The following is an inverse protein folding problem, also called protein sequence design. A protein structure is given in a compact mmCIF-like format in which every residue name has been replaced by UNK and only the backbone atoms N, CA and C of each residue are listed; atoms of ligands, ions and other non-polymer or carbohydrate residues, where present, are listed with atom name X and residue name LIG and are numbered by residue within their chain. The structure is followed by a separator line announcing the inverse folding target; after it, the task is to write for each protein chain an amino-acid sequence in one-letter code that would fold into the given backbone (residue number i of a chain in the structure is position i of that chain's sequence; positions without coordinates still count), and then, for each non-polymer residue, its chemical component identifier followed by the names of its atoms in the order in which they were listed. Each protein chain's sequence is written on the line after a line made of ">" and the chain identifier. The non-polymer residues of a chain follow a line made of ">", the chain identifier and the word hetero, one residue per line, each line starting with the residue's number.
data_IF_336729193300
#
_entry.id   IF_336729193300
#
_cell.length_a   1.000
_cell.length_b   1.000
_cell.length_c   1.000
_cell.angle_alpha   90.00
_cell.angle_beta   90.00
_cell.angle_gamma   90.00
#
_symmetry.space_group_name_H-M   'P 1'
#
loop_
_entity.id
_entity.type
_entity.pdbx_description
1 polymer ?
#
# COMPACT_ATOMS: atom_id res chain seq x y z
N UNK A 1 -30.35 15.34 -1.73
CA UNK A 1 -28.93 15.76 -0.97
C UNK A 1 -28.13 15.39 -1.36
N UNK A 2 -26.85 16.36 -2.12
CA UNK A 2 -25.72 16.57 -2.58
C UNK A 2 -24.55 16.61 -1.69
N UNK A 3 -24.16 15.88 -0.30
CA UNK A 3 -23.62 16.63 0.62
C UNK A 3 -22.38 18.08 0.14
N UNK A 4 -21.63 17.56 -0.82
CA UNK A 4 -20.42 18.46 -1.28
C UNK A 4 -20.98 19.78 -1.78
N UNK A 5 -22.60 19.54 -2.40
CA UNK A 5 -22.70 20.92 -2.87
C UNK A 5 -23.36 21.61 -2.13
N UNK A 6 -24.43 20.82 -0.86
CA UNK A 6 -24.87 21.22 -0.02
C UNK A 6 -24.76 22.26 0.92
N UNK A 7 -23.30 21.51 1.31
CA UNK A 7 -21.95 22.69 2.07
C UNK A 7 -21.24 23.82 1.11
N UNK A 8 -21.43 23.49 -0.14
CA UNK A 8 -20.30 24.45 -1.16
C UNK A 8 -18.85 24.14 -0.98
N UNK A 9 -18.47 22.99 -0.84
CA UNK A 9 -17.27 22.54 -0.36
C UNK A 9 -16.57 21.71 -1.87
N UNK A 10 -17.29 21.86 -3.07
CA UNK A 10 -16.54 21.02 -4.00
C UNK A 10 -15.27 21.84 -4.85
N UNK A 11 -15.27 23.03 -4.78
CA UNK A 11 -14.26 24.00 -5.34
C UNK A 11 -13.14 23.40 -4.14
N UNK A 12 -13.28 22.94 -2.97
CA UNK A 12 -12.19 22.36 -1.66
C UNK A 12 -11.78 21.05 -1.92
N UNK A 13 -12.63 20.46 -2.49
CA UNK A 13 -11.88 18.96 -2.65
C UNK A 13 -10.91 18.89 -3.03
N UNK A 14 -9.67 17.66 -2.19
CA UNK A 14 -8.78 17.80 -2.44
C UNK A 14 -7.84 16.10 -2.32
N UNK A 15 -7.28 15.78 -1.57
CA UNK A 15 -7.34 14.21 -1.18
C UNK A 15 -8.21 13.66 -0.94
N UNK A 16 -8.42 12.35 -1.17
CA UNK A 16 -9.40 10.98 -0.94
C UNK A 16 -8.53 9.97 -0.47
N UNK A 17 -8.65 9.48 1.05
CA UNK A 17 -8.27 8.75 2.09
C UNK A 17 -9.37 7.78 1.75
N UNK A 18 -8.52 6.17 0.95
CA UNK A 18 -9.84 5.19 0.64
C UNK A 18 -8.92 4.10 0.91
N UNK A 19 -9.64 2.74 0.96
CA UNK A 19 -8.97 1.78 1.29
C UNK A 19 -8.22 1.11 0.14
N UNK A 20 -7.23 0.38 0.21
CA UNK A 20 -6.31 -0.69 -0.41
C UNK A 20 -6.88 -1.72 -1.64
N UNK A 21 -8.09 -0.86 -1.94
CA UNK A 21 -8.65 -1.83 -3.20
C UNK A 21 -8.45 -1.21 -4.97
N UNK A 22 -8.49 -1.64 -5.98
CA UNK A 22 -8.48 -0.97 -6.96
C UNK A 22 -9.80 -0.62 -7.73
N UNK A 23 -11.21 -1.09 -6.91
CA UNK A 23 -12.67 -0.26 -7.06
C UNK A 23 -12.66 1.12 -6.99
N UNK A 24 -11.47 1.72 -5.76
CA UNK A 24 -11.42 2.77 -5.59
C UNK A 24 -11.16 3.71 -6.51
N UNK A 25 -10.23 3.38 -7.35
CA UNK A 25 -9.86 4.15 -8.73
C UNK A 25 -11.06 4.20 -9.58
N UNK A 26 -11.71 3.76 -10.04
CA UNK A 26 -13.17 3.60 -10.28
C UNK A 26 -14.32 4.90 -9.99
N UNK A 27 -14.07 5.15 -8.48
CA UNK A 27 -14.59 6.27 -7.84
C UNK A 27 -13.77 7.62 -8.07
N UNK A 28 -12.60 7.85 -7.99
CA UNK A 28 -11.70 8.75 -8.02
C UNK A 28 -11.98 9.73 -9.51
N UNK A 29 -11.97 8.59 -10.63
CA UNK A 29 -11.83 8.77 -11.91
C UNK A 29 -13.71 9.45 -12.15
N UNK A 30 -14.61 8.58 -11.93
CA UNK A 30 -15.80 9.12 -11.77
C UNK A 30 -15.98 10.54 -11.01
N UNK A 31 -15.28 11.03 -10.27
CA UNK A 31 -15.20 11.92 -9.03
C UNK A 31 -14.56 13.41 -10.42
N UNK A 32 -13.05 12.31 -10.77
CA UNK A 32 -12.73 13.64 -11.32
C UNK A 32 -13.47 14.08 -13.02
N UNK A 33 -14.44 12.98 -13.27
CA UNK A 33 -15.11 12.98 -14.61
C UNK A 33 -16.62 14.12 -14.01
N UNK A 34 -17.12 13.77 -13.03
CA UNK A 34 -17.92 14.98 -12.42
C UNK A 34 -17.67 16.11 -12.15
N UNK A 35 -16.28 16.82 -11.40
CA UNK A 35 -15.79 17.91 -10.65
C UNK A 35 -15.46 19.01 -12.39
N UNK A 36 -15.31 18.11 -13.57
CA UNK A 36 -14.81 18.71 -14.43
C UNK A 36 -16.20 18.93 -15.30
N UNK A 37 -17.12 18.15 -15.80
CA UNK A 37 -18.02 17.98 -16.36
C UNK A 37 -19.38 19.18 -15.77
N UNK A 38 -19.46 19.72 -14.67
CA UNK A 38 -20.29 20.45 -13.70
C UNK A 38 -19.59 21.79 -13.32
N UNK A 39 -18.37 21.57 -13.29
CA UNK A 39 -17.75 22.69 -11.93
C UNK A 39 -16.81 23.22 -12.80
N UNK A 40 -16.09 22.54 -14.11
CA UNK A 40 -14.97 23.00 -14.50
C UNK A 40 -13.70 23.11 -14.05
N UNK A 41 -13.42 22.05 -13.29
CA UNK A 41 -12.32 21.78 -12.16
C UNK A 41 -11.46 20.72 -12.58
N UNK A 42 -10.02 21.27 -13.41
CA UNK A 42 -9.31 19.93 -13.39
C UNK A 42 -8.74 19.62 -12.10
N UNK A 43 -9.51 17.92 -12.41
CA UNK A 43 -8.40 17.34 -11.07
C UNK A 43 -8.23 15.94 -11.72
N UNK A 44 -6.70 15.40 -11.00
CA UNK A 44 -5.96 14.65 -11.15
C UNK A 44 -6.17 13.35 -10.16
N UNK A 45 -7.82 12.37 -10.54
CA UNK A 45 -7.92 11.62 -9.64
C UNK A 45 -6.63 10.33 -9.15
N UNK A 46 -5.47 10.02 -9.53
CA UNK A 46 -4.56 9.40 -9.14
C UNK A 46 -3.33 10.10 -8.40
N UNK A 47 -3.32 11.47 -8.57
CA UNK A 47 -2.58 11.97 -7.81
C UNK A 47 -3.06 12.86 -6.23
N UNK A 48 -4.75 12.88 -6.34
CA UNK A 48 -5.22 13.21 -5.26
C UNK A 48 -6.05 11.93 -4.47
N UNK A 49 -5.91 10.93 -4.96
CA UNK A 49 -6.24 9.46 -4.15
C UNK A 49 -4.99 8.91 -3.01
N UNK A 50 -5.17 8.92 -1.72
CA UNK A 50 -4.26 8.60 -0.57
C UNK A 50 -5.10 6.89 -0.32
N UNK A 51 -4.03 6.22 0.21
CA UNK A 51 -4.52 4.86 0.15
C UNK A 51 -4.36 4.43 2.35
N UNK A 52 -5.08 4.61 2.88
CA UNK A 52 -5.45 4.50 4.34
C UNK A 52 -4.33 3.33 4.70
N UNK A 53 -3.63 4.28 5.86
CA UNK A 53 -2.19 4.29 6.86
C UNK A 53 -2.78 2.63 7.58
N UNK A 54 -4.13 2.32 7.98
CA UNK A 54 -4.58 1.40 9.09
C UNK A 54 -4.84 0.31 8.35
N UNK A 55 -5.34 0.11 7.07
CA UNK A 55 -5.20 -0.77 5.89
C UNK A 55 -3.93 -1.37 5.33
N UNK A 56 -3.04 -0.47 5.04
CA UNK A 56 -1.36 -0.98 5.11
C UNK A 56 -0.97 -1.48 5.65
N UNK A 57 -1.22 -1.14 6.96
CA UNK A 57 -0.60 -1.90 8.60
C UNK A 57 -1.38 -3.09 8.13
N UNK A 58 -2.24 -3.30 8.58
CA UNK A 58 -3.07 -4.47 8.50
C UNK A 58 -2.86 -5.80 7.11
N UNK A 59 -2.62 -5.19 6.44
CA UNK A 59 -2.03 -5.77 5.30
C UNK A 59 -0.71 -6.74 5.60
N UNK A 60 0.02 -5.72 5.95
CA UNK A 60 1.74 -5.98 5.89
C UNK A 60 1.40 -6.99 7.05
N UNK A 61 0.95 -6.60 8.28
CA UNK A 61 1.18 -7.34 9.57
C UNK A 61 0.27 -8.73 9.11
N UNK A 62 -0.73 -8.60 8.15
CA UNK A 62 -1.25 -10.53 7.47
C UNK A 62 -0.04 -11.07 6.98
N UNK A 63 0.71 -10.19 6.22
CA UNK A 63 1.36 -10.73 5.41
C UNK A 63 2.41 -11.38 6.13
N UNK A 64 3.26 -10.52 7.13
CA UNK A 64 4.31 -11.31 7.95
C UNK A 64 3.77 -12.39 9.07
N UNK A 65 2.84 -12.33 9.48
CA UNK A 65 2.34 -13.03 10.53
C UNK A 65 2.18 -14.94 10.43
N UNK A 66 1.21 -13.98 8.92
CA UNK A 66 0.58 -15.48 7.84
C UNK A 66 1.43 -15.17 6.67
N UNK A 67 2.39 -15.30 5.93
CA UNK A 67 2.96 -16.05 4.89
C UNK A 67 2.02 -16.70 4.65
N UNK A 68 1.88 -16.75 3.49
CA UNK A 68 0.73 -17.21 2.40
C UNK A 68 1.54 -18.82 2.34
N UNK A 69 1.01 -19.46 3.32
CA UNK A 69 1.99 -21.08 2.88
C UNK A 69 2.20 -21.53 1.61
N UNK A 70 3.74 -21.40 1.21
CA UNK A 70 4.32 -22.36 0.22
C UNK A 70 3.76 -23.40 0.33
N UNK A 71 3.22 -24.04 -0.10
CA UNK A 71 2.78 -25.87 -0.22
C UNK A 71 4.61 -26.71 -0.71
N UNK A 72 5.55 -25.98 -0.19
CA UNK A 72 6.65 -26.94 -0.38
C UNK A 72 6.71 -28.55 -0.04
N UNK A 73 5.73 -28.81 0.55
CA UNK A 73 5.32 -29.81 0.74
C UNK A 73 4.35 -30.40 -0.37
N UNK A 74 4.43 -29.78 -1.27
CA UNK A 74 3.86 -30.36 -2.50
C UNK A 74 5.04 -29.66 -4.26
N UNK A 75 5.89 -28.94 -3.34
CA UNK A 75 7.02 -28.93 -4.35
C UNK A 75 8.07 -29.67 -4.27
N UNK A 76 8.37 -30.37 -5.96
CA UNK A 76 9.48 -31.75 -5.55
C UNK A 76 10.72 -31.17 -5.43
N UNK A 77 11.68 -32.03 -4.78
CA UNK A 77 12.99 -31.70 -4.62
C UNK A 77 13.81 -31.14 -6.26
N UNK A 78 13.18 -31.29 -6.82
CA UNK A 78 13.64 -29.98 -7.98
C UNK A 78 13.06 -29.02 -8.10
N UNK A 79 12.24 -28.51 -7.56
CA UNK A 79 11.28 -27.18 -7.53
C UNK A 79 12.11 -26.32 -5.62
N UNK A 80 12.26 -27.45 -4.78
CA UNK A 80 13.22 -27.39 -3.53
C UNK A 80 14.55 -27.08 -4.10
N UNK A 81 15.20 -27.13 -4.96
CA UNK A 81 16.75 -27.01 -5.52
C UNK A 81 16.50 -25.71 -6.36
N UNK A 82 15.93 -25.30 -7.22
CA UNK A 82 15.16 -25.04 -7.77
C UNK A 82 15.26 -23.16 -7.23
N UNK A 83 14.32 -22.80 -6.07
CA UNK A 83 14.35 -22.01 -5.31
C UNK A 83 15.23 -21.73 -4.52
N UNK A 84 15.99 -23.05 -4.35
CA UNK A 84 17.57 -22.27 -3.69
C UNK A 84 18.39 -21.94 -4.56
N UNK A 85 18.43 -22.06 -6.17
CA UNK A 85 19.20 -21.39 -6.91
C UNK A 85 18.76 -20.04 -7.36
N UNK A 86 17.54 -19.62 -7.21
CA UNK A 86 16.75 -18.46 -7.10
C UNK A 86 17.32 -17.47 -5.89
N UNK A 87 17.68 -18.20 -4.66
CA UNK A 87 17.87 -17.60 -3.62
C UNK A 87 18.97 -16.97 -3.04
N UNK A 88 19.81 -18.43 -3.91
CA UNK A 88 21.16 -17.84 -3.83
C UNK A 88 21.97 -16.88 -5.02
N UNK A 89 21.18 -17.17 -6.57
CA UNK A 89 21.49 -15.96 -7.28
C UNK A 89 21.19 -14.73 -7.09
N UNK A 90 20.09 -14.09 -6.16
CA UNK A 90 19.95 -13.07 -5.38
C UNK A 90 20.27 -12.68 -4.29
N UNK A 91 21.98 -12.30 -5.51
CA UNK A 91 23.13 -11.58 -4.66
C UNK A 91 22.46 -9.98 -3.58
N UNK A 92 22.82 -9.65 -2.87
CA UNK A 92 22.76 -8.40 -2.00
C UNK A 92 22.65 -7.34 -3.04
N UNK A 93 21.14 -6.90 -3.29
CA UNK A 93 21.46 -5.21 -3.49
C UNK A 93 21.26 -5.11 -2.09
N UNK A 94 22.55 -4.02 -2.19
CA UNK A 94 22.13 -3.39 -0.78
C UNK A 94 21.19 -2.80 0.16
N UNK A 95 20.40 -2.96 0.81
CA UNK A 95 19.02 -1.92 1.87
C UNK A 95 19.73 -0.64 1.68
N UNK A 96 19.24 0.04 0.92
CA UNK A 96 19.76 1.44 0.99
C UNK A 96 19.60 2.34 2.50
N UNK A 97 21.17 3.24 2.57
CA UNK A 97 21.47 3.35 3.85
C UNK A 97 20.76 4.34 4.58
N UNK A 98 19.39 4.78 3.74
CA UNK A 98 18.37 5.76 3.96
C UNK A 98 17.84 4.82 5.30
N UNK A 99 17.45 3.93 5.53
CA UNK A 99 16.48 2.83 6.09
C UNK A 99 17.72 2.36 7.14
N UNK A 100 18.19 2.24 7.23
CA UNK A 100 19.32 1.68 8.01
C UNK A 100 19.13 2.04 9.53
N UNK A 101 18.73 3.70 9.82
CA UNK A 101 18.73 4.27 10.68
C UNK A 101 17.28 4.34 11.60
N UNK A 102 16.71 3.71 11.44
CA UNK A 102 15.58 3.30 12.11
C UNK A 102 14.69 2.35 13.25
N UNK A 103 15.96 0.82 12.87
CA UNK A 103 15.61 -0.08 13.78
C UNK A 103 16.59 -0.57 14.57
N UNK A 104 17.33 0.44 15.16
CA UNK A 104 18.59 0.65 16.74
C UNK A 104 17.65 0.85 17.19
N UNK A 105 16.47 0.49 17.75
CA UNK A 105 15.99 0.41 19.05
C UNK A 105 16.58 -0.93 19.93
N UNK A 106 17.53 -0.45 20.96
CA UNK A 106 18.20 -1.59 21.65
C UNK A 106 17.58 -1.91 22.40
N UNK A 107 18.13 -3.78 22.29
CA UNK A 107 17.27 -4.90 23.32
C UNK A 107 17.20 -4.25 24.39
N UNK A 108 16.38 -4.73 25.38
CA UNK A 108 16.11 -4.81 26.48
C UNK A 108 17.36 -5.27 27.94
N UNK A 109 18.02 -4.16 27.93
CA UNK A 109 18.89 -4.31 29.61
C UNK A 109 18.70 -3.56 30.15
N UNK A 110 18.95 -3.90 31.16
CA UNK A 110 18.75 -2.99 33.02
C UNK A 110 17.23 -3.32 33.10
N UNK A 111 16.85 -4.18 33.84
CA UNK A 111 15.92 -4.30 35.32
C UNK A 111 16.26 -5.35 35.75
N UNK A 112 17.29 -5.79 36.58
CA UNK A 112 17.32 -6.59 37.89
C UNK A 112 17.83 -5.85 38.79
#
# INVERSE_FOLDING_TARGET
>A
MNVVADYGTVAQIRYFVSDNTDSNDTLMNSLQKLLYERHNIIYDAKYHRLRCNNHTINLAARAFMFPKSLKFDSLSDQGWAELKKIATSSHHSPMPPRLQKVTRIQSIERYQ
#
